data_IF_840916109600
#
_entry.id   IF_840916109600
#
_cell.length_a   1.000
_cell.length_b   1.000
_cell.length_c   1.000
_cell.angle_alpha   90.00
_cell.angle_beta   90.00
_cell.angle_gamma   90.00
#
_symmetry.space_group_name_H-M   'P 1'
#
loop_
_entity.id
_entity.type
_entity.pdbx_description
1 polymer ?
#
# COMPACT_ATOMS: atom_id res chain seq x y z
N UNK A 1 4.06 -12.08 8.19
CA UNK A 1 4.87 -11.61 7.29
C UNK A 1 3.64 -11.12 6.29
N UNK A 2 3.58 -10.02 5.94
CA UNK A 2 2.55 -9.47 4.68
C UNK A 2 3.34 -8.07 4.54
N UNK A 3 3.57 -7.55 3.32
CA UNK A 3 4.21 -7.04 2.27
C UNK A 3 3.45 -5.48 2.08
N UNK A 4 3.90 -4.48 2.12
CA UNK A 4 3.47 -3.15 1.68
C UNK A 4 4.05 -2.41 0.52
N UNK A 5 3.51 -2.90 -0.19
CA UNK A 5 3.39 -1.97 -1.72
C UNK A 5 2.62 -0.95 -2.05
N UNK A 6 3.50 0.17 -2.44
CA UNK A 6 3.30 1.54 -2.70
C UNK A 6 2.66 1.43 -4.19
N UNK A 7 1.30 2.08 -4.50
CA UNK A 7 0.66 2.31 -5.63
C UNK A 7 1.08 3.61 -6.23
N UNK A 8 0.65 4.24 -5.23
CA UNK A 8 1.01 5.74 -5.68
C UNK A 8 2.64 6.31 -4.95
N UNK A 9 3.26 7.02 -5.55
CA UNK A 9 4.22 6.80 -4.94
C UNK A 9 4.27 8.88 -4.32
N UNK A 10 3.28 9.49 -5.06
CA UNK A 10 3.51 10.49 -4.56
C UNK A 10 1.60 11.12 -4.27
N UNK A 11 1.16 11.53 -3.89
CA UNK A 11 -0.14 12.41 -3.06
C UNK A 11 -0.30 13.93 -2.99
N UNK A 12 -0.90 14.12 -4.78
CA UNK A 12 -1.21 16.01 -4.46
C UNK A 12 -1.66 16.31 -3.24
N UNK A 13 -1.72 17.05 -2.48
CA UNK A 13 -2.40 17.51 -1.65
C UNK A 13 -2.78 19.65 -1.66
N UNK A 14 -3.49 19.92 -1.26
CA UNK A 14 -3.31 21.55 -1.17
C UNK A 14 -3.30 21.79 0.49
N UNK A 15 -2.64 22.60 0.92
CA UNK A 15 -2.23 23.36 1.90
C UNK A 15 -2.25 25.20 1.63
N UNK A 16 -2.66 25.78 2.72
CA UNK A 16 -1.74 26.77 2.95
C UNK A 16 -0.31 27.59 3.18
N UNK A 17 -0.28 28.16 2.61
CA UNK A 17 1.68 28.53 2.41
C UNK A 17 1.92 28.36 4.00
N UNK A 18 1.45 28.67 5.04
CA UNK A 18 1.82 29.19 6.05
C UNK A 18 1.77 27.65 6.84
N UNK A 19 1.00 26.18 6.23
CA UNK A 19 0.66 25.33 7.17
C UNK A 19 0.97 23.97 6.14
N UNK A 20 2.23 24.38 5.33
CA UNK A 20 2.74 23.15 4.15
C UNK A 20 2.68 22.21 4.96
N UNK A 21 2.34 20.93 4.76
CA UNK A 21 3.15 19.51 6.05
C UNK A 21 3.77 18.99 5.16
N UNK A 22 5.12 18.52 6.09
CA UNK A 22 6.24 17.95 6.51
C UNK A 22 6.13 16.66 6.29
N UNK A 23 4.79 15.89 7.00
CA UNK A 23 4.73 14.68 6.86
C UNK A 23 3.33 14.28 6.96
N UNK A 24 2.83 13.22 6.46
CA UNK A 24 1.11 12.52 6.71
C UNK A 24 1.35 11.16 6.99
N UNK A 25 0.87 11.22 8.22
CA UNK A 25 0.74 9.35 9.06
C UNK A 25 0.01 8.20 8.33
N UNK A 26 0.41 7.21 8.08
CA UNK A 26 -0.89 6.53 7.24
C UNK A 26 -0.52 5.07 8.26
N UNK A 27 -1.61 4.84 8.97
CA UNK A 27 -1.70 3.84 9.82
C UNK A 27 -2.05 2.52 9.01
N UNK A 28 -1.48 1.51 9.27
CA UNK A 28 -0.74 0.04 8.14
C UNK A 28 -1.64 -1.13 9.52
N UNK A 29 -1.76 -0.30 10.90
CA UNK A 29 -1.99 -1.46 12.08
C UNK A 29 -3.19 -2.48 11.89
N UNK A 30 -3.16 -3.89 11.72
CA UNK A 30 -4.34 -4.62 11.98
C UNK A 30 -4.82 -4.45 10.58
N UNK A 31 -4.33 -4.16 9.59
CA UNK A 31 -4.38 -4.54 7.99
C UNK A 31 -4.09 -6.27 7.73
N UNK A 32 -5.07 -6.52 6.78
CA UNK A 32 -4.90 -7.71 6.48
C UNK A 32 -4.24 -8.29 4.81
N UNK A 33 -3.94 -8.87 4.41
CA UNK A 33 -3.49 -8.98 3.43
C UNK A 33 -4.42 -9.26 2.31
N UNK A 34 -4.61 -8.25 1.43
CA UNK A 34 -5.22 -7.68 0.20
C UNK A 34 -5.88 -6.30 0.46
N UNK A 35 -5.66 -5.60 1.59
CA UNK A 35 -6.43 -4.57 2.03
C UNK A 35 -5.97 -3.79 1.43
N UNK A 36 -6.79 -2.28 0.36
CA UNK A 36 -6.18 -1.40 0.45
C UNK A 36 -6.60 0.09 0.97
N UNK A 37 -5.25 0.63 1.17
CA UNK A 37 -6.00 2.21 1.46
C UNK A 37 -5.51 3.17 0.34
N UNK A 38 -7.06 3.97 0.47
CA UNK A 38 -6.95 4.95 -0.53
C UNK A 38 -6.73 6.14 0.27
N UNK A 39 -6.67 7.17 -0.36
CA UNK A 39 -6.49 8.85 -0.49
C UNK A 39 -7.52 9.31 0.59
N UNK A 40 -8.74 9.05 0.46
CA UNK A 40 -9.53 9.36 1.63
C UNK A 40 -9.56 8.32 2.94
N UNK A 41 -8.62 7.16 3.29
CA UNK A 41 -8.13 6.98 4.25
C UNK A 41 -6.97 7.57 5.22
N UNK A 42 -6.24 9.00 4.48
CA UNK A 42 -5.23 9.34 4.90
C UNK A 42 -5.77 10.44 5.82
N UNK A 43 -4.80 10.38 6.97
CA UNK A 43 -5.46 11.35 8.41
C UNK A 43 -4.87 13.03 7.90
N UNK A 44 -5.25 13.67 7.07
CA UNK A 44 -4.51 14.94 6.84
C UNK A 44 -4.31 15.87 7.96
N UNK A 45 -3.55 16.58 7.82
CA UNK A 45 -3.01 17.82 9.12
C UNK A 45 -4.00 19.07 9.10
N UNK A 46 -4.27 19.78 9.86
CA UNK A 46 -5.01 20.80 9.81
C UNK A 46 -4.65 21.57 8.67
N UNK A 47 -5.64 22.25 7.63
CA UNK A 47 -5.12 23.33 6.87
C UNK A 47 -4.96 22.32 5.21
N UNK A 48 -5.25 21.24 5.31
CA UNK A 48 -4.47 20.42 4.24
C UNK A 48 -5.86 19.51 3.71
N UNK A 49 -5.73 19.60 2.55
CA UNK A 49 -7.31 18.59 1.71
C UNK A 49 -6.13 18.03 0.21
N UNK A 50 -7.13 16.88 0.50
CA UNK A 50 -6.57 16.24 -0.88
C UNK A 50 -6.95 16.58 -2.12
N UNK A 51 -6.08 16.90 -2.96
CA UNK A 51 -6.35 16.97 -4.55
C UNK A 51 -6.24 15.97 -5.52
N UNK A 52 -6.43 15.05 -4.98
CA UNK A 52 -6.65 13.55 -6.26
C UNK A 52 -7.78 13.22 -5.58
N UNK A 53 -8.17 12.18 -6.66
CA UNK A 53 -9.73 11.64 -6.22
C UNK A 53 -9.51 10.27 -4.95
N UNK A 54 -10.29 10.91 -4.19
CA UNK A 54 -10.43 9.76 -2.70
C UNK A 54 -10.43 8.23 -3.23
N UNK A 55 -11.02 7.73 -4.27
CA UNK A 55 -10.54 6.31 -4.58
C UNK A 55 -9.70 6.28 -4.61
N UNK A 56 -8.60 6.98 -5.10
CA UNK A 56 -7.31 6.60 -5.44
C UNK A 56 -6.29 5.47 -4.55
N UNK A 57 -6.09 4.76 -5.12
CA UNK A 57 -5.51 3.37 -4.50
C UNK A 57 -4.26 4.15 -3.70
N UNK A 58 -3.49 4.04 -2.87
CA UNK A 58 -2.01 4.39 -2.28
C UNK A 58 -1.32 3.67 -2.28
N UNK A 59 -1.80 2.83 -0.62
CA UNK A 59 -1.09 1.37 -0.63
C UNK A 59 -1.85 0.03 -0.56
N UNK A 60 -1.64 -0.86 -0.70
CA UNK A 60 -2.16 -1.82 -1.01
C UNK A 60 -1.03 -2.99 -0.08
N UNK A 61 -1.76 -3.59 1.21
CA UNK A 61 -1.37 -5.08 1.66
C UNK A 61 -1.23 -6.64 0.98
N UNK A 62 -0.01 -6.86 0.60
CA UNK A 62 0.09 -8.27 0.24
C UNK A 62 0.60 -9.31 0.53
N UNK A 63 0.07 -10.62 0.50
CA UNK A 63 -0.17 -11.33 1.19
C UNK A 63 1.60 -11.97 0.66
N UNK A 64 2.58 -12.85 1.46
CA UNK A 64 3.65 -13.32 0.85
C UNK A 64 3.28 -14.13 0.06
N UNK A 65 4.01 -14.19 -1.20
CA UNK A 65 3.93 -15.37 -1.76
C UNK A 65 4.72 -16.01 -1.28
N UNK A 66 3.95 -17.33 -1.15
CA UNK A 66 5.36 -18.32 -1.11
C UNK A 66 6.21 -18.66 -2.33
N UNK A 67 7.12 -18.53 -1.91
CA UNK A 67 7.96 -19.88 -3.33
C UNK A 67 7.32 -20.73 -3.26
N UNK A 68 7.32 -20.62 -4.43
CA UNK A 68 6.34 -21.89 -4.77
C UNK A 68 7.42 -23.38 -4.56
N UNK A 69 7.88 -24.18 -3.72
CA UNK A 69 8.27 -24.98 -3.86
C UNK A 69 8.90 -25.59 -5.01
N UNK A 70 10.01 -25.80 -5.26
CA UNK A 70 10.00 -25.92 -6.78
C UNK A 70 10.20 -28.05 -6.58
N UNK A 71 9.10 -28.21 -7.84
CA UNK A 71 8.91 -29.78 -7.38
C UNK A 71 10.14 -30.49 -8.01
N UNK A 72 10.94 -30.72 -7.04
CA UNK A 72 11.61 -31.98 -7.37
C UNK A 72 10.69 -32.72 -7.53
N UNK A 73 10.88 -32.92 -8.83
CA UNK A 73 10.39 -34.07 -9.50
C UNK A 73 11.81 -35.07 -10.13
N UNK A 74 12.56 -35.60 -9.10
CA UNK A 74 13.44 -36.56 -8.81
C UNK A 74 12.79 -37.98 -9.27
N UNK A 75 13.13 -38.83 -9.75
CA UNK A 75 13.00 -39.97 -10.21
C UNK A 75 12.06 -40.50 -11.30
N UNK A 76 12.72 -41.47 -12.23
CA UNK A 76 11.83 -42.20 -13.45
C UNK A 76 10.96 -43.52 -13.49
N UNK A 77 10.59 -43.68 -14.83
CA UNK A 77 10.39 -45.32 -14.85
C UNK A 77 10.72 -45.27 -16.76
N UNK A 78 11.39 -46.05 -16.84
CA UNK A 78 11.68 -46.64 -18.10
C UNK A 78 9.70 -47.17 -18.79
N UNK A 79 9.68 -47.06 -19.93
CA UNK A 79 9.15 -47.99 -20.83
C UNK A 79 9.23 -47.69 -22.22
#
# INVERSE_FOLDING_TARGET
DVYKRQLLATVAVEAEATHIPTEITVSVAGLEAGATVHASDLVLPAGTSLAVDGETAVLQVVAPQAEEPAAEAAEGTEA
#
